data_IF_052722658694
#
_entry.id   IF_052722658694
#
_cell.length_a   1.000
_cell.length_b   1.000
_cell.length_c   1.000
_cell.angle_alpha   90.00
_cell.angle_beta   90.00
_cell.angle_gamma   90.00
#
_symmetry.space_group_name_H-M   'P 1'
#
loop_
_entity.id
_entity.type
_entity.pdbx_description
1 polymer ?
#
# COMPACT_ATOMS: atom_id res chain seq x y z
N UNK A 1 3.38 -9.52 34.36
CA UNK A 1 3.79 -10.88 33.16
C UNK A 1 3.06 -9.93 31.81
N UNK A 2 3.99 -9.38 31.38
CA UNK A 2 4.05 -9.34 29.70
C UNK A 2 2.59 -8.20 29.18
N UNK A 3 2.91 -6.88 29.00
CA UNK A 3 2.00 -6.34 28.07
C UNK A 3 2.30 -6.63 26.86
N UNK A 4 1.34 -7.26 26.02
CA UNK A 4 1.87 -7.22 24.58
C UNK A 4 1.28 -5.68 23.70
N UNK A 5 2.74 -4.83 23.90
CA UNK A 5 2.74 -3.58 23.19
C UNK A 5 3.96 -4.23 21.82
N UNK A 6 3.03 -4.88 20.93
CA UNK A 6 3.60 -5.06 19.58
C UNK A 6 3.50 -3.90 18.65
N UNK A 7 4.29 -3.31 17.77
CA UNK A 7 3.68 -2.44 16.81
C UNK A 7 2.96 -2.88 15.80
N UNK A 8 1.72 -2.64 15.76
CA UNK A 8 0.47 -3.28 15.03
C UNK A 8 0.90 -2.90 13.16
N UNK A 9 1.42 -4.63 13.09
CA UNK A 9 1.59 -4.88 11.96
C UNK A 9 0.01 -5.44 11.97
N UNK A 10 -1.31 -4.68 11.22
CA UNK A 10 -2.33 -6.03 11.07
C UNK A 10 -1.76 -7.35 10.76
N UNK A 11 -1.62 -8.30 11.53
CA UNK A 11 -1.46 -9.79 11.92
C UNK A 11 -2.53 -9.97 10.60
N UNK A 12 -2.48 -10.08 9.55
CA UNK A 12 -3.19 -10.67 8.25
C UNK A 12 -4.04 -11.58 8.78
N UNK A 13 -5.36 -10.49 9.17
CA UNK A 13 -6.77 -11.43 9.52
C UNK A 13 -6.66 -12.05 8.30
N UNK A 14 -7.57 -13.49 8.42
CA UNK A 14 -7.46 -14.37 7.76
C UNK A 14 -8.38 -13.97 6.38
N UNK A 15 -8.98 -12.82 6.16
CA UNK A 15 -9.83 -12.48 5.20
C UNK A 15 -8.72 -11.68 4.63
N UNK A 16 -7.99 -10.57 4.58
CA UNK A 16 -7.36 -9.52 3.83
C UNK A 16 -5.94 -10.38 3.32
N UNK A 17 -5.63 -9.61 2.36
CA UNK A 17 -4.31 -10.21 1.68
C UNK A 17 -3.31 -8.85 1.16
N UNK A 18 -2.41 -8.76 1.47
CA UNK A 18 -1.40 -7.26 1.38
C UNK A 18 -0.85 -7.29 -0.37
N UNK A 19 -0.80 -6.40 -0.89
CA UNK A 19 -0.26 -5.82 -1.97
C UNK A 19 0.63 -4.43 -1.90
N UNK A 20 1.85 -5.35 -2.47
CA UNK A 20 3.12 -4.49 -1.95
C UNK A 20 3.59 -3.22 -3.35
N UNK A 21 3.18 -1.91 -3.01
CA UNK A 21 3.44 -1.11 -3.62
C UNK A 21 5.30 -0.30 -3.37
N UNK A 22 6.07 -0.46 -4.46
CA UNK A 22 7.00 0.12 -4.59
C UNK A 22 7.76 0.73 -5.95
N UNK A 23 8.57 1.33 -6.08
CA UNK A 23 9.13 2.65 -7.13
C UNK A 23 8.99 3.98 -6.23
N UNK A 24 8.63 4.08 -5.23
CA UNK A 24 9.02 5.60 -4.63
C UNK A 24 9.95 5.85 -4.42
N UNK A 25 10.18 7.64 -3.87
CA UNK A 25 11.77 8.06 -4.12
C UNK A 25 11.46 8.14 -2.52
N UNK A 26 13.14 8.09 -2.46
CA UNK A 26 13.65 8.31 -0.89
C UNK A 26 13.61 8.93 -0.13
N UNK A 27 13.36 10.25 0.01
CA UNK A 27 12.37 11.30 0.59
C UNK A 27 11.04 11.64 -0.12
N UNK A 28 10.42 10.76 0.47
CA UNK A 28 8.62 11.16 0.23
C UNK A 28 8.26 12.19 1.98
N UNK A 29 7.41 12.91 1.20
CA UNK A 29 7.01 14.10 2.12
C UNK A 29 5.61 13.91 2.66
N UNK A 30 5.28 14.11 3.64
CA UNK A 30 3.72 13.79 3.83
C UNK A 30 2.42 13.80 3.40
N UNK A 31 2.56 15.31 2.31
CA UNK A 31 1.66 15.51 1.03
C UNK A 31 1.59 14.41 0.22
N UNK A 32 3.04 13.65 -0.12
CA UNK A 32 3.19 12.77 -1.27
C UNK A 32 2.53 11.71 -1.07
N UNK A 33 2.96 11.56 0.38
CA UNK A 33 1.87 9.90 1.08
C UNK A 33 0.56 10.20 1.03
N UNK A 34 -0.45 11.37 1.19
CA UNK A 34 -1.42 11.88 1.00
C UNK A 34 -2.03 11.54 -0.67
N UNK A 35 -1.28 12.37 -1.11
CA UNK A 35 -1.45 11.93 -2.42
C UNK A 35 -1.59 10.72 -3.03
N UNK A 36 -0.40 9.91 -2.48
CA UNK A 36 -1.04 8.57 -3.23
C UNK A 36 -2.00 7.98 -2.76
N UNK A 37 -1.94 7.80 -1.49
CA UNK A 37 -3.42 7.32 -0.96
C UNK A 37 -4.57 7.88 -1.68
N UNK A 38 -4.44 9.14 -1.80
CA UNK A 38 -6.00 9.49 -2.64
C UNK A 38 -6.03 8.70 -3.95
N UNK A 39 -4.87 8.53 -4.49
CA UNK A 39 -5.05 8.02 -5.62
C UNK A 39 -5.14 6.60 -5.60
N UNK A 40 -4.87 5.49 -5.11
CA UNK A 40 -5.18 4.22 -4.39
C UNK A 40 -6.34 4.12 -4.30
N UNK A 41 -7.38 5.18 -3.74
CA UNK A 41 -8.65 4.97 -3.49
C UNK A 41 -9.64 5.00 -4.57
N UNK A 42 -8.98 6.45 -5.43
CA UNK A 42 -9.54 6.23 -6.59
C UNK A 42 -9.50 5.47 -7.40
N UNK A 43 -8.32 4.65 -7.82
CA UNK A 43 -8.18 4.03 -8.63
C UNK A 43 -8.80 2.34 -8.10
N UNK A 44 -9.26 2.20 -7.15
CA UNK A 44 -9.87 0.75 -6.35
C UNK A 44 -11.51 1.46 -6.05
N UNK A 45 -11.81 2.46 -6.45
CA UNK A 45 -13.35 2.25 -6.13
C UNK A 45 -13.73 2.83 -4.84
N UNK A 46 -13.05 2.65 -4.09
CA UNK A 46 -13.34 3.01 -2.33
C UNK A 46 -13.30 1.65 -2.28
N UNK A 47 -12.54 0.37 -2.43
CA UNK A 47 -12.41 -0.75 -1.73
C UNK A 47 -12.28 -0.30 -0.37
N UNK A 48 -12.79 -1.02 0.56
CA UNK A 48 -11.62 -0.76 1.72
C UNK A 48 -10.58 -1.35 1.97
N UNK A 49 -9.70 -0.36 2.20
CA UNK A 49 -8.50 -1.15 2.83
C UNK A 49 -7.77 -0.32 3.76
N UNK A 50 -6.54 -0.68 3.96
CA UNK A 50 -5.63 -0.53 5.36
C UNK A 50 -4.20 -0.16 4.80
N UNK A 51 -3.88 0.98 4.71
CA UNK A 51 -2.43 1.49 3.94
C UNK A 51 -1.47 1.40 5.16
N UNK A 52 -0.10 0.27 4.94
CA UNK A 52 0.69 0.71 5.88
C UNK A 52 2.14 1.08 5.41
N UNK A 53 2.87 1.97 5.26
CA UNK A 53 3.99 2.67 5.22
C UNK A 53 5.35 1.69 5.77
N UNK A 54 6.20 1.29 5.05
CA UNK A 54 7.44 0.42 5.67
C UNK A 54 8.87 1.18 5.40
N UNK A 55 9.58 1.65 6.07
CA UNK A 55 11.13 1.62 5.10
C UNK A 55 11.34 0.40 4.44
N UNK A 56 11.57 0.71 3.11
CA UNK A 56 11.70 -0.65 2.34
C UNK A 56 13.23 -1.06 1.80
N UNK A 57 13.80 -0.56 3.14
CA UNK A 57 15.80 -0.18 3.03
C UNK A 57 16.03 0.00 2.10
N UNK A 58 17.26 0.39 2.11
CA UNK A 58 17.92 1.25 1.11
C UNK A 58 17.94 2.63 0.65
N UNK A 59 17.03 3.15 1.57
CA UNK A 59 16.59 4.71 0.99
C UNK A 59 15.41 4.00 -0.04
N UNK A 60 14.55 3.38 0.49
CA UNK A 60 13.53 3.36 -0.63
C UNK A 60 12.18 3.43 0.13
N UNK A 61 11.12 3.64 0.14
CA UNK A 61 10.03 4.14 0.32
C UNK A 61 8.78 2.82 -0.22
N UNK A 62 8.34 2.44 0.79
CA UNK A 62 7.27 0.89 0.16
C UNK A 62 5.72 1.24 1.02
N UNK A 63 5.12 1.08 0.50
CA UNK A 63 3.64 0.77 1.02
C UNK A 63 3.25 -0.83 0.89
N UNK A 64 2.37 -0.95 1.92
CA UNK A 64 1.39 -2.76 1.49
C UNK A 64 0.56 -2.07 2.34
N UNK A 65 -0.55 -2.24 1.04
CA UNK A 65 -2.05 -1.95 0.94
C UNK A 65 -2.78 -3.18 1.43
N UNK A 66 -3.60 -3.02 2.14
CA UNK A 66 -4.61 -4.62 2.52
C UNK A 66 -5.80 -4.61 2.29
N UNK A 67 -6.28 -5.32 1.27
CA UNK A 67 -7.70 -5.29 0.64
C UNK A 67 -8.43 -6.55 1.12
N UNK A 68 -9.82 -6.85 1.30
CA UNK A 68 -10.56 -7.66 1.82
C UNK A 68 -10.16 -9.21 -0.04
N UNK A 69 -9.70 -9.84 0.56
CA UNK A 69 -9.67 -11.18 -0.10
C UNK A 69 -10.52 -11.15 -1.36
N UNK A 70 -11.68 -10.99 -1.08
CA UNK A 70 -12.76 -11.11 -2.42
C UNK A 70 -12.70 -9.99 -3.46
N UNK A 71 -12.20 -9.18 -2.62
CA UNK A 71 -11.67 -7.80 -3.52
C UNK A 71 -10.42 -7.32 -4.27
N UNK A 72 -9.01 -8.14 -3.32
CA UNK A 72 -7.70 -8.26 -3.55
C UNK A 72 -6.99 -8.34 -5.22
N UNK A 73 -7.94 -9.24 -5.76
CA UNK A 73 -7.31 -9.54 -7.14
C UNK A 73 -7.65 -8.38 -8.08
N UNK A 74 -9.03 -8.25 -7.97
CA UNK A 74 -9.79 -6.89 -8.47
C UNK A 74 -8.83 -6.11 -8.12
N UNK A 75 -8.79 -5.41 -7.26
CA UNK A 75 -7.92 -4.35 -6.64
C UNK A 75 -6.63 -4.27 -7.32
N UNK A 76 -6.01 -5.25 -7.41
CA UNK A 76 -4.26 -5.19 -8.10
C UNK A 76 -4.78 -4.92 -9.61
N UNK A 77 -5.31 -5.88 -10.26
CA UNK A 77 -5.78 -5.23 -11.56
C UNK A 77 -6.44 -3.46 -11.80
N UNK A 78 -6.85 -2.82 -10.99
CA UNK A 78 -7.05 -1.75 -10.84
C UNK A 78 -6.12 -1.05 -10.73
N UNK A 79 -5.11 -0.98 -9.78
CA UNK A 79 -4.02 -0.67 -9.52
C UNK A 79 -2.95 -0.44 -10.66
N UNK A 80 -2.52 -1.80 -11.17
CA UNK A 80 -2.00 -1.52 -12.17
C UNK A 80 -2.57 -1.44 -13.69
N UNK A 81 -3.65 -1.14 -13.98
CA UNK A 81 -4.49 -0.55 -15.07
C UNK A 81 -4.19 1.19 -14.96
N UNK A 82 -4.16 1.65 -13.49
CA UNK A 82 -4.13 2.96 -12.95
C UNK A 82 -3.28 3.97 -13.10
N UNK A 83 -1.54 3.02 -13.93
CA UNK A 83 -0.42 3.87 -13.70
C UNK A 83 -0.30 4.75 -13.03
N UNK A 84 -0.43 4.84 -11.65
CA UNK A 84 -0.07 5.59 -10.57
C UNK A 84 1.65 5.99 -10.48
N UNK A 85 1.52 7.38 -10.63
CA UNK A 85 3.09 7.59 -10.14
C UNK A 85 3.28 8.75 -9.55
N UNK A 86 4.55 8.53 -9.09
CA UNK A 86 4.86 9.55 -7.95
C UNK A 86 6.10 10.26 -8.15
N UNK A 87 5.94 11.51 -8.54
CA UNK A 87 7.12 12.85 -8.99
C UNK A 87 7.59 12.01 -10.54
N UNK A 88 6.93 11.37 -11.08
CA UNK A 88 7.05 11.03 -12.50
C UNK A 88 7.74 9.58 -12.33
N UNK A 89 8.09 9.21 -11.03
CA UNK A 89 8.62 7.32 -10.91
C UNK A 89 6.97 6.54 -10.57
N UNK A 90 7.21 5.76 -11.84
CA UNK A 90 6.28 5.03 -11.86
C UNK A 90 5.93 3.89 -10.40
N UNK A 91 4.98 3.95 -9.86
CA UNK A 91 4.67 2.74 -8.91
C UNK A 91 4.39 1.05 -9.33
N UNK A 92 5.15 0.07 -8.68
CA UNK A 92 4.73 -0.64 -9.18
C UNK A 92 3.88 -1.72 -8.19
N UNK A 93 2.77 -2.29 -8.66
CA UNK A 93 2.17 -3.23 -7.49
C UNK A 93 2.06 -4.76 -7.77
N UNK A 94 2.76 -5.64 -7.20
CA UNK A 94 3.00 -6.72 -7.07
C UNK A 94 2.44 -7.36 -4.96
N UNK A 95 1.68 -9.09 -5.44
CA UNK A 95 1.62 -9.64 -3.99
C UNK A 95 2.39 -9.45 -2.93
N UNK A 96 2.34 -9.69 -1.46
CA UNK A 96 3.16 -9.19 -0.61
C UNK A 96 3.36 -10.62 -0.47
#
# INVERSE_FOLDING_TARGET
>A
MGSPSGPLRPRASSNFMGIRAVGFPSSMTPQEKHLFTDRVNTATTRLSSTMAAGDGGAGSYTFVIYFHKNAAADALALLQAADIRVRGQEIQFSWL
#
